data_IF_819503447732
#
_entry.id   IF_819503447732
#
_cell.length_a   1.000
_cell.length_b   1.000
_cell.length_c   1.000
_cell.angle_alpha   90.00
_cell.angle_beta   90.00
_cell.angle_gamma   90.00
#
_symmetry.space_group_name_H-M   'P 1'
#
loop_
_entity.id
_entity.type
_entity.pdbx_description
1 polymer ?
#
# COMPACT_ATOMS: atom_id res chain seq x y z
N UNK A 1 44.10 -15.74 27.02
CA UNK A 1 44.33 -14.36 26.50
C UNK A 1 44.08 -14.36 25.13
N UNK A 2 44.39 -15.35 24.15
CA UNK A 2 44.23 -15.11 22.62
C UNK A 2 42.67 -15.68 22.04
N UNK A 3 41.54 -16.15 22.97
CA UNK A 3 40.73 -16.09 22.72
C UNK A 3 39.18 -14.91 22.99
N UNK A 4 40.35 -14.32 23.61
CA UNK A 4 39.25 -13.05 24.18
C UNK A 4 39.86 -11.83 22.66
N UNK A 5 40.48 -11.86 21.99
CA UNK A 5 40.52 -10.89 21.16
C UNK A 5 40.16 -11.26 19.96
N UNK A 6 39.56 -12.40 19.75
CA UNK A 6 38.64 -13.09 18.47
C UNK A 6 37.62 -12.70 18.48
N UNK A 7 36.93 -12.36 19.74
CA UNK A 7 35.49 -12.19 20.56
C UNK A 7 34.96 -10.77 20.14
N UNK A 8 36.23 -10.21 20.77
CA UNK A 8 36.53 -8.60 20.19
C UNK A 8 36.49 -7.99 18.57
N UNK A 9 36.88 -8.78 17.81
CA UNK A 9 37.18 -8.65 16.52
C UNK A 9 35.67 -8.68 15.24
N UNK A 10 35.06 -10.43 16.05
CA UNK A 10 33.65 -10.30 15.71
C UNK A 10 32.60 -9.28 16.00
N UNK A 11 32.40 -8.62 17.47
CA UNK A 11 31.90 -7.51 17.18
C UNK A 11 32.56 -6.39 16.92
N UNK A 12 33.68 -5.85 16.29
CA UNK A 12 33.71 -4.71 15.70
C UNK A 12 33.25 -5.18 14.24
N UNK A 13 33.60 -6.06 13.90
CA UNK A 13 32.80 -5.99 12.04
C UNK A 13 31.65 -5.73 12.10
N UNK A 14 31.04 -6.35 13.03
CA UNK A 14 29.15 -5.86 12.90
C UNK A 14 28.53 -4.71 13.01
N UNK A 15 29.73 -4.06 14.05
CA UNK A 15 29.48 -2.79 14.14
C UNK A 15 29.91 -1.29 13.03
N UNK A 16 31.22 -1.69 12.37
CA UNK A 16 31.34 -1.01 11.46
C UNK A 16 31.01 -1.58 10.25
N UNK A 17 29.69 -2.41 10.04
CA UNK A 17 28.93 -2.47 9.13
C UNK A 17 27.70 -1.47 8.89
N UNK A 18 27.23 -0.99 10.09
CA UNK A 18 26.06 -0.34 9.91
C UNK A 18 26.48 1.41 10.46
N UNK A 19 27.74 1.74 9.91
CA UNK A 19 28.34 2.94 9.84
C UNK A 19 28.13 3.67 8.63
N UNK A 20 28.17 3.06 7.39
CA UNK A 20 28.18 3.25 6.09
C UNK A 20 26.44 3.69 5.35
N UNK A 21 25.38 3.54 6.71
CA UNK A 21 23.83 3.57 5.73
C UNK A 21 23.56 2.85 4.77
N UNK A 22 22.21 2.98 4.49
CA UNK A 22 21.55 2.45 3.49
C UNK A 22 20.47 2.87 2.86
N UNK A 23 20.67 3.38 1.21
CA UNK A 23 19.37 3.34 0.63
C UNK A 23 18.52 2.62 0.03
N UNK A 24 17.08 2.66 0.27
CA UNK A 24 16.18 2.04 0.21
C UNK A 24 15.26 2.44 -0.93
N UNK A 25 15.75 1.95 -2.36
CA UNK A 25 15.66 2.46 -3.55
C UNK A 25 14.93 1.10 -4.23
N UNK A 26 13.85 1.10 -4.84
CA UNK A 26 13.87 -0.13 -5.90
C UNK A 26 14.24 -0.45 -7.09
N UNK A 27 14.62 -1.62 -7.62
CA UNK A 27 15.19 -1.38 -8.55
C UNK A 27 13.46 -1.59 -9.62
N UNK A 28 13.27 -0.76 -10.27
CA UNK A 28 12.08 -0.35 -10.64
C UNK A 28 12.20 -1.77 -12.52
N UNK A 29 13.36 -2.00 -13.16
CA UNK A 29 13.76 -2.56 -14.36
C UNK A 29 13.01 -4.10 -14.21
N UNK A 30 13.21 -4.78 -12.58
CA UNK A 30 12.99 -5.81 -12.11
C UNK A 30 11.56 -5.87 -12.20
N UNK A 31 11.29 -7.07 -12.83
CA UNK A 31 9.82 -7.43 -13.02
C UNK A 31 9.47 -8.52 -11.76
N UNK A 32 7.93 -8.44 -11.42
CA UNK A 32 8.05 -8.93 -10.21
C UNK A 32 6.35 -9.62 -9.83
N UNK A 33 6.47 -10.71 -8.98
CA UNK A 33 5.06 -10.58 -8.66
C UNK A 33 4.78 -10.87 -7.23
N UNK A 34 3.27 -10.25 -7.18
CA UNK A 34 3.53 -10.14 -5.89
C UNK A 34 2.14 -10.85 -5.23
N UNK A 35 2.10 -11.43 -4.66
CA UNK A 35 1.11 -12.35 -3.79
C UNK A 35 -0.03 -11.44 -2.49
N UNK A 36 -0.65 -11.09 -2.56
CA UNK A 36 -1.64 -10.31 -1.78
C UNK A 36 -2.48 -10.91 -1.11
N UNK A 37 -3.32 -10.48 0.20
CA UNK A 37 -4.04 -11.13 1.09
C UNK A 37 -4.36 -9.92 2.02
N UNK A 38 -5.75 -9.81 2.25
CA UNK A 38 -6.63 -8.60 2.83
C UNK A 38 -7.67 -8.92 3.55
N UNK A 39 -7.66 -8.77 4.63
CA UNK A 39 -8.85 -9.51 5.82
C UNK A 39 -8.91 -8.01 6.09
N UNK A 40 -10.42 -7.57 6.18
CA UNK A 40 -11.48 -6.49 6.52
C UNK A 40 -12.05 -7.15 7.59
N UNK A 41 -12.77 -6.13 9.12
CA UNK A 41 -13.58 -6.13 9.57
C UNK A 41 -14.48 -4.91 9.81
N UNK A 42 -15.47 -5.29 8.86
CA UNK A 42 -15.87 -3.73 8.81
C UNK A 42 -17.47 -3.62 9.93
N UNK A 43 -18.02 -2.84 10.53
CA UNK A 43 -18.88 -2.44 11.15
C UNK A 43 -19.51 -1.00 10.55
N UNK A 44 -20.81 -0.75 9.97
CA UNK A 44 -21.55 -0.14 9.49
C UNK A 44 -23.09 -0.29 9.26
N UNK A 45 -23.71 0.80 10.01
CA UNK A 45 -25.13 0.85 10.55
C UNK A 45 -26.04 -0.45 10.89
N UNK A 46 -25.24 -0.77 12.05
CA UNK A 46 -25.47 -1.60 12.79
C UNK A 46 -25.10 -3.21 12.29
N UNK A 47 -24.65 -3.43 10.91
CA UNK A 47 -24.17 -4.62 10.10
C UNK A 47 -22.42 -4.62 10.66
N UNK A 48 -22.11 -5.68 10.90
CA UNK A 48 -20.62 -6.29 10.31
C UNK A 48 -20.31 -6.96 9.45
N UNK A 49 -19.57 -7.01 8.84
CA UNK A 49 -18.65 -7.53 7.46
C UNK A 49 -17.09 -8.09 7.68
N UNK A 50 -17.12 -9.02 7.86
CA UNK A 50 -16.14 -9.54 7.16
C UNK A 50 -15.84 -9.94 5.65
N UNK A 51 -14.59 -9.21 5.31
CA UNK A 51 -13.83 -9.39 3.57
C UNK A 51 -12.36 -10.16 3.60
N UNK A 52 -12.87 -11.09 2.62
CA UNK A 52 -11.63 -11.36 2.67
C UNK A 52 -10.59 -11.16 1.06
N UNK A 53 -10.17 -10.67 0.67
CA UNK A 53 -9.41 -10.82 -0.46
C UNK A 53 -8.01 -11.17 -0.57
N UNK A 54 -7.90 -12.08 -1.67
CA UNK A 54 -6.42 -12.64 -2.33
C UNK A 54 -6.35 -12.92 -3.40
N UNK A 55 -5.01 -12.29 -4.15
CA UNK A 55 -4.99 -12.24 -5.44
C UNK A 55 -3.17 -12.55 -5.87
N UNK A 56 -2.65 -12.17 -6.98
CA UNK A 56 -2.17 -12.14 -7.50
C UNK A 56 -1.60 -10.68 -8.39
N UNK A 57 -0.54 -9.96 -8.30
CA UNK A 57 -0.10 -9.05 -9.07
C UNK A 57 1.42 -9.23 -9.88
N UNK A 58 1.02 -9.40 -10.89
CA UNK A 58 2.44 -9.70 -11.82
C UNK A 58 2.80 -7.91 -12.27
N UNK A 59 4.01 -7.60 -12.08
CA UNK A 59 4.34 -6.29 -12.52
C UNK A 59 5.60 -6.37 -13.42
N UNK A 60 5.09 -6.20 -14.80
CA UNK A 60 6.39 -5.64 -15.82
C UNK A 60 6.68 -4.58 -16.22
N UNK A 61 7.98 -4.39 -16.68
CA UNK A 61 8.31 -2.99 -16.57
C UNK A 61 8.71 -3.30 -18.14
N UNK A 62 7.65 -2.04 -19.08
CA UNK A 62 7.52 -1.98 -20.80
C UNK A 62 9.03 -1.13 -21.03
N UNK A 63 9.47 -0.37 -20.29
CA UNK A 63 10.61 1.01 -20.85
C UNK A 63 10.35 2.47 -20.13
N UNK A 64 11.12 3.30 -20.31
CA UNK A 64 11.41 4.41 -20.06
C UNK A 64 11.06 5.39 -21.29
N UNK A 65 10.43 6.38 -21.55
CA UNK A 65 10.18 7.66 -22.45
C UNK A 65 9.87 8.83 -21.71
N UNK A 66 10.70 9.27 -21.13
CA UNK A 66 10.54 10.39 -20.06
C UNK A 66 9.50 9.88 -19.06
N UNK A 67 8.69 8.87 -18.67
CA UNK A 67 8.22 8.54 -17.95
C UNK A 67 8.45 6.58 -17.90
N UNK A 68 8.64 6.54 -16.57
CA UNK A 68 8.37 4.84 -16.36
C UNK A 68 7.19 4.27 -16.81
N UNK A 69 7.12 2.78 -17.57
CA UNK A 69 5.77 2.26 -17.74
C UNK A 69 5.93 0.80 -17.31
N UNK A 70 4.61 0.49 -17.13
CA UNK A 70 4.29 -0.76 -16.14
C UNK A 70 2.93 -1.25 -16.76
N UNK A 71 3.37 -2.76 -17.05
CA UNK A 71 2.25 -3.35 -17.47
C UNK A 71 2.26 -4.56 -16.07
N UNK A 72 0.90 -3.92 -15.06
CA UNK A 72 0.19 -4.80 -14.24
C UNK A 72 -0.74 -5.85 -14.69
N UNK A 73 -0.62 -7.11 -14.15
CA UNK A 73 -1.96 -7.95 -14.55
C UNK A 73 -2.18 -8.62 -12.94
N UNK A 74 -3.71 -8.70 -13.14
CA UNK A 74 -4.31 -9.11 -11.96
C UNK A 74 -4.50 -11.03 -11.91
N UNK A 75 -4.13 -11.69 -11.45
CA UNK A 75 -4.93 -13.13 -11.92
C UNK A 75 -4.70 -13.67 -10.17
N UNK A 76 -5.55 -14.74 -10.00
CA UNK A 76 -6.11 -15.31 -8.93
C UNK A 76 -6.44 -14.90 -7.81
N UNK A 77 -7.65 -14.00 -8.17
CA UNK A 77 -8.00 -13.15 -7.89
C UNK A 77 -9.53 -13.94 -6.50
N UNK A 78 -9.32 -13.94 -5.13
CA UNK A 78 -10.38 -14.68 -4.83
C UNK A 78 -10.75 -13.21 -3.81
N UNK A 79 -12.09 -12.85 -3.80
CA UNK A 79 -13.18 -11.72 -3.23
C UNK A 79 -14.05 -12.77 -2.25
N UNK A 80 -14.58 -12.67 -1.01
CA UNK A 80 -15.30 -12.98 -0.25
C UNK A 80 -15.78 -12.24 0.86
N UNK A 81 -17.26 -12.30 1.25
CA UNK A 81 -17.49 -11.41 2.19
C UNK A 81 -18.50 -11.95 3.51
N UNK A 82 -18.14 -11.84 4.44
CA UNK A 82 -19.57 -12.38 5.61
C UNK A 82 -20.39 -11.03 6.06
N UNK A 83 -21.73 -11.50 5.89
CA UNK A 83 -22.63 -10.57 6.26
C UNK A 83 -23.72 -11.55 7.33
N UNK A 84 -24.00 -11.32 8.39
CA UNK A 84 -25.14 -11.99 8.93
C UNK A 84 -24.66 -13.27 9.05
N UNK A 85 -23.54 -14.05 9.10
CA UNK A 85 -22.88 -15.32 9.44
C UNK A 85 -23.40 -16.12 7.64
N UNK A 86 -23.79 -15.11 6.34
CA UNK A 86 -23.97 -15.82 5.87
C UNK A 86 -22.44 -15.34 4.67
N UNK A 87 -21.73 -16.37 4.04
CA UNK A 87 -20.60 -16.25 3.66
C UNK A 87 -21.08 -16.00 1.68
N UNK A 88 -20.52 -14.80 1.53
CA UNK A 88 -21.27 -14.84 -0.22
C UNK A 88 -19.84 -14.00 -0.88
N UNK A 89 -19.63 -14.18 -2.23
CA UNK A 89 -18.45 -14.07 -3.30
C UNK A 89 -18.99 -12.49 -3.70
N UNK A 90 -17.53 -11.65 -3.73
CA UNK A 90 -17.51 -10.53 -4.34
C UNK A 90 -17.43 -10.32 -5.98
N UNK A 91 -18.76 -10.74 -6.06
CA UNK A 91 -18.11 -10.78 -7.74
C UNK A 91 -17.59 -9.72 -9.05
N UNK A 92 -18.01 -9.08 -8.50
CA UNK A 92 -17.17 -7.33 -8.61
C UNK A 92 -15.58 -7.17 -8.51
N UNK A 93 -15.23 -7.94 -7.61
CA UNK A 93 -13.91 -8.22 -7.11
C UNK A 93 -13.17 -9.04 -8.12
N UNK A 94 -14.03 -9.89 -8.19
CA UNK A 94 -13.49 -11.02 -9.44
C UNK A 94 -13.75 -11.07 -10.82
N UNK A 95 -14.17 -10.07 -11.48
CA UNK A 95 -13.80 -9.12 -12.47
C UNK A 95 -12.39 -8.42 -12.90
N UNK A 96 -12.15 -8.17 -12.06
CA UNK A 96 -10.18 -7.96 -11.86
C UNK A 96 -9.46 -9.45 -12.52
N UNK A 97 -10.05 -10.27 -12.07
CA UNK A 97 -8.76 -11.72 -12.94
C UNK A 97 -8.78 -11.74 -14.68
N UNK A 98 -7.53 -11.37 -14.28
CA UNK A 98 -6.80 -11.34 -15.79
C UNK A 98 -6.92 -9.99 -16.52
N UNK A 99 -7.43 -8.90 -15.57
CA UNK A 99 -7.72 -7.69 -15.92
C UNK A 99 -5.84 -7.05 -16.07
N UNK A 100 -5.68 -6.09 -16.98
CA UNK A 100 -4.30 -5.56 -17.20
C UNK A 100 -4.38 -3.86 -16.91
N UNK A 101 -3.39 -3.28 -16.46
CA UNK A 101 -2.97 -2.07 -15.85
C UNK A 101 -2.05 -1.33 -16.77
N UNK A 102 -2.35 -0.44 -17.24
CA UNK A 102 -0.41 0.16 -17.72
C UNK A 102 -0.42 1.27 -16.65
N UNK A 103 0.34 1.30 -15.89
CA UNK A 103 0.93 1.85 -14.31
C UNK A 103 2.26 2.87 -15.42
N UNK A 104 1.70 4.54 -15.40
CA UNK A 104 3.00 5.40 -15.63
C UNK A 104 3.81 5.72 -14.43
N UNK A 105 5.10 6.06 -14.19
CA UNK A 105 5.53 6.74 -13.34
C UNK A 105 6.44 7.83 -14.02
N UNK A 106 6.91 8.95 -12.98
CA UNK A 106 7.94 9.83 -13.47
C UNK A 106 8.90 9.67 -12.95
N UNK A 107 10.17 10.39 -13.30
CA UNK A 107 11.35 10.15 -13.15
C UNK A 107 11.96 10.17 -11.28
N UNK A 108 11.13 10.62 -11.09
CA UNK A 108 10.79 10.30 -9.26
C UNK A 108 10.56 9.16 -8.68
N UNK A 109 9.66 8.32 -9.49
CA UNK A 109 9.09 7.23 -8.79
C UNK A 109 7.76 7.42 -8.59
N UNK A 110 7.23 8.63 -9.14
CA UNK A 110 5.65 9.18 -8.72
C UNK A 110 5.05 8.52 -9.31
N UNK A 111 3.73 7.78 -9.21
CA UNK A 111 2.69 7.61 -9.77
C UNK A 111 2.20 8.31 -10.50
N UNK A 112 1.57 7.91 -11.57
CA UNK A 112 0.64 8.92 -12.54
C UNK A 112 -0.43 8.24 -12.81
N UNK A 113 -1.96 8.98 -12.68
CA UNK A 113 -3.16 8.46 -12.64
C UNK A 113 -3.45 8.46 -13.99
N UNK A 114 -3.02 8.74 -15.12
CA UNK A 114 -3.15 9.16 -16.83
C UNK A 114 -3.31 7.61 -17.19
N UNK A 115 -3.30 6.64 -16.42
CA UNK A 115 -3.34 4.87 -16.72
C UNK A 115 -4.47 4.53 -16.37
N UNK A 116 -5.15 4.86 -15.09
CA UNK A 116 -6.11 4.24 -14.19
C UNK A 116 -7.42 4.70 -14.62
N UNK A 117 -7.77 6.57 -14.88
CA UNK A 117 -8.96 7.65 -14.49
C UNK A 117 -10.16 6.39 -15.65
N UNK A 118 -9.87 5.75 -16.96
CA UNK A 118 -11.16 5.18 -17.27
C UNK A 118 -11.49 3.65 -16.94
N UNK A 119 -10.59 2.97 -16.29
CA UNK A 119 -10.73 1.60 -16.37
C UNK A 119 -11.23 1.16 -14.61
N UNK A 120 -10.92 2.25 -13.85
CA UNK A 120 -11.35 2.24 -12.26
C UNK A 120 -12.56 3.06 -12.70
N UNK A 121 -12.96 3.79 -13.27
CA UNK A 121 -14.33 4.34 -13.74
C UNK A 121 -15.34 2.93 -14.04
N UNK A 122 -14.89 1.79 -14.82
CA UNK A 122 -15.70 0.95 -14.80
C UNK A 122 -15.70 -0.54 -13.42
N UNK A 123 -14.75 0.21 -12.49
CA UNK A 123 -14.89 -0.80 -11.06
C UNK A 123 -16.19 -0.14 -10.45
N UNK A 124 -17.45 -0.90 -10.27
CA UNK A 124 -18.69 -0.86 -9.80
C UNK A 124 -18.55 -1.19 -8.47
N UNK A 125 -17.34 -1.73 -8.18
CA UNK A 125 -17.03 -1.67 -6.30
C UNK A 125 -15.97 -0.36 -5.89
N UNK A 126 -16.11 0.14 -4.56
CA UNK A 126 -15.64 1.22 -4.14
C UNK A 126 -14.38 0.41 -3.88
N UNK A 127 -14.57 -0.68 -2.89
CA UNK A 127 -13.28 -1.05 -2.57
C UNK A 127 -12.10 -1.87 -2.88
N UNK A 128 -12.77 -2.13 -4.17
CA UNK A 128 -11.92 -2.60 -5.41
C UNK A 128 -10.89 -1.37 -5.52
N UNK A 129 -11.73 -0.15 -5.78
CA UNK A 129 -11.08 0.92 -6.32
C UNK A 129 -9.91 1.42 -5.24
N UNK A 130 -10.39 1.21 -3.96
CA UNK A 130 -9.40 1.52 -3.04
C UNK A 130 -8.43 0.89 -3.03
N UNK A 131 -8.66 -0.18 -2.88
CA UNK A 131 -7.39 -1.21 -2.80
C UNK A 131 -6.96 -1.18 -3.97
N UNK A 132 -6.92 -1.13 -4.96
CA UNK A 132 -6.26 -1.00 -6.04
C UNK A 132 -4.88 0.60 -6.13
N UNK A 133 -5.87 1.52 -5.59
CA UNK A 133 -4.62 2.56 -5.32
C UNK A 133 -4.01 2.31 -4.01
N UNK A 134 -3.96 1.65 -3.02
CA UNK A 134 -3.53 1.11 -1.95
C UNK A 134 -1.50 0.61 -2.56
N UNK A 135 -2.13 -0.42 -3.24
CA UNK A 135 -1.46 -1.01 -3.76
C UNK A 135 -0.01 -0.38 -4.67
N UNK A 136 -0.23 0.56 -4.84
CA UNK A 136 0.18 1.30 -6.34
C UNK A 136 1.66 2.02 -5.65
N UNK A 137 1.46 2.31 -4.33
CA UNK A 137 2.83 3.21 -3.57
C UNK A 137 3.83 3.35 -4.50
N UNK A 138 4.55 4.68 -4.01
CA UNK A 138 5.60 4.67 -4.60
C UNK A 138 6.61 3.79 -5.34
N UNK A 139 6.87 3.78 -6.57
CA UNK A 139 7.38 2.71 -7.28
C UNK A 139 9.04 2.48 -6.88
N UNK A 140 9.53 3.54 -7.10
CA UNK A 140 10.87 4.11 -6.94
C UNK A 140 11.66 4.22 -5.60
N UNK A 141 10.78 5.54 -5.09
CA UNK A 141 11.28 5.72 -3.09
C UNK A 141 10.17 5.29 -2.45
N UNK A 142 9.82 3.70 -2.05
CA UNK A 142 8.81 3.43 -1.59
C UNK A 142 8.49 3.81 0.30
N UNK A 143 9.86 4.25 0.40
CA UNK A 143 10.10 5.10 2.28
C UNK A 143 9.78 6.51 1.67
N UNK A 144 9.77 7.26 0.79
CA UNK A 144 9.06 8.33 0.22
C UNK A 144 11.22 9.26 -0.10
N UNK A 145 12.34 8.79 -0.09
CA UNK A 145 13.45 9.31 -0.20
C UNK A 145 14.20 8.19 -0.52
N UNK A 146 15.50 8.66 -1.13
CA UNK A 146 17.09 8.06 -1.16
C UNK A 146 17.92 8.37 -0.70
N UNK A 147 17.88 9.13 0.46
CA UNK A 147 18.59 9.28 1.74
C UNK A 147 19.54 7.90 1.98
N UNK A 148 20.32 8.20 2.57
CA UNK A 148 20.92 7.06 3.27
C UNK A 148 20.48 6.91 4.90
N UNK A 149 20.32 5.93 5.35
CA UNK A 149 19.71 5.66 6.55
C UNK A 149 20.49 4.67 7.58
N UNK A 150 20.92 4.79 8.89
CA UNK A 150 21.10 4.05 9.64
C UNK A 150 20.29 3.06 10.33
N UNK A 151 20.64 2.03 10.89
CA UNK A 151 19.90 0.87 11.91
C UNK A 151 19.29 1.96 13.23
N UNK A 152 17.87 2.88 13.19
CA UNK A 152 17.63 3.06 14.75
C UNK A 152 17.27 4.56 13.82
N UNK A 153 17.22 4.74 12.73
CA UNK A 153 16.76 6.12 11.85
C UNK A 153 15.41 6.33 11.90
N UNK A 154 15.02 7.23 12.23
CA UNK A 154 13.75 7.72 11.93
C UNK A 154 13.45 8.83 10.86
N UNK A 155 12.64 8.61 9.75
CA UNK A 155 12.12 10.05 9.29
C UNK A 155 10.58 9.52 9.28
N UNK A 156 10.10 10.64 8.05
CA UNK A 156 8.41 11.41 7.65
C UNK A 156 8.28 11.59 6.53
N UNK A 157 6.82 10.77 6.06
CA UNK A 157 6.54 10.64 4.56
C UNK A 157 5.71 11.68 5.01
N UNK A 158 5.08 12.29 4.26
CA UNK A 158 3.65 12.86 3.86
C UNK A 158 2.96 13.56 3.03
N UNK A 159 2.37 12.89 2.48
CA UNK A 159 1.53 13.27 0.95
C UNK A 159 0.34 14.24 1.40
N UNK A 160 0.25 15.64 0.98
CA UNK A 160 -0.61 16.23 1.10
C UNK A 160 -1.72 17.26 -0.22
N UNK A 161 -2.53 16.21 -0.93
CA UNK A 161 -2.79 16.29 -2.20
C UNK A 161 -4.59 16.23 -1.91
N UNK A 162 -5.04 17.76 -2.83
CA UNK A 162 -6.08 17.19 -3.59
C UNK A 162 -6.40 16.91 -5.05
N UNK A 163 -7.71 16.11 -5.03
CA UNK A 163 -7.67 15.54 -6.20
C UNK A 163 -8.96 15.81 -6.53
N UNK A 164 -9.62 16.68 -7.24
CA UNK A 164 -10.73 16.57 -8.08
C UNK A 164 -11.50 15.29 -8.92
N UNK A 165 -10.98 14.34 -8.59
CA UNK A 165 -11.49 12.97 -9.20
C UNK A 165 -10.93 11.56 -7.98
N UNK A 166 -12.06 10.86 -7.73
CA UNK A 166 -11.76 9.67 -6.57
C UNK A 166 -12.32 8.52 -7.50
N UNK A 167 -12.06 7.15 -7.61
CA UNK A 167 -12.62 6.35 -8.91
C UNK A 167 -13.38 5.62 -7.99
N UNK A 168 -14.27 5.14 -8.35
CA UNK A 168 -15.70 4.76 -8.12
C UNK A 168 -17.20 5.89 -7.81
N UNK A 169 -16.49 6.94 -7.32
CA UNK A 169 -17.38 7.89 -7.54
C UNK A 169 -17.93 9.01 -8.88
N UNK A 170 -18.92 9.09 -9.16
CA UNK A 170 -19.21 10.22 -10.58
C UNK A 170 -18.67 11.82 -10.49
N UNK A 171 -18.70 11.95 -9.54
CA UNK A 171 -17.60 12.99 -8.93
C UNK A 171 -17.05 13.12 -7.84
N UNK A 172 -16.02 13.64 -7.48
CA UNK A 172 -15.49 13.39 -5.99
C UNK A 172 -14.05 14.21 -5.77
N UNK A 173 -14.02 15.70 -4.88
CA UNK A 173 -13.31 16.65 -4.19
C UNK A 173 -12.81 15.80 -3.01
N UNK A 174 -11.59 15.79 -2.93
CA UNK A 174 -10.88 14.74 -2.08
C UNK A 174 -9.61 15.78 -1.29
N UNK A 175 -9.56 15.74 -0.14
CA UNK A 175 -8.48 16.61 0.41
C UNK A 175 -7.92 15.19 1.55
N UNK A 176 -6.78 14.71 0.50
CA UNK A 176 -5.78 13.51 1.03
C UNK A 176 -4.95 14.03 1.70
N UNK A 177 -4.71 13.53 3.15
CA UNK A 177 -3.38 13.79 4.45
C UNK A 177 -2.92 12.04 4.92
N UNK A 178 -1.35 12.08 4.19
CA UNK A 178 -1.06 11.10 4.83
C UNK A 178 -0.02 11.72 5.10
N UNK A 179 0.38 10.82 6.51
CA UNK A 179 1.72 11.15 7.12
C UNK A 179 2.16 9.92 7.64
N UNK A 180 3.56 9.35 7.67
CA UNK A 180 4.02 8.43 7.28
C UNK A 180 5.23 8.23 8.58
N UNK A 181 5.34 7.43 9.82
CA UNK A 181 6.73 7.71 10.66
C UNK A 181 7.21 6.67 10.28
N UNK A 182 8.16 6.35 9.52
CA UNK A 182 9.28 5.59 9.38
C UNK A 182 10.51 5.17 10.33
N UNK A 183 10.61 3.77 10.73
CA UNK A 183 11.71 3.96 11.74
C UNK A 183 12.42 2.46 10.68
N UNK A 184 14.04 2.69 10.67
CA UNK A 184 14.73 1.52 10.52
C UNK A 184 15.33 0.88 11.20
N UNK A 185 14.56 -0.35 11.72
CA UNK A 185 15.13 -1.25 12.99
C UNK A 185 16.55 -2.21 13.02
N UNK A 186 16.94 -2.61 11.93
CA UNK A 186 17.85 -4.13 12.09
C UNK A 186 18.14 -4.06 10.29
N UNK A 187 18.89 -4.62 10.07
CA UNK A 187 20.03 -5.39 8.63
C UNK A 187 19.60 -6.87 9.68
N UNK A 188 19.38 -7.94 8.92
CA UNK A 188 19.70 -9.23 8.51
C UNK A 188 19.66 -10.12 7.68
N UNK A 189 21.14 -10.84 8.06
CA UNK A 189 21.24 -11.85 6.59
C UNK A 189 20.34 -13.14 6.28
N UNK A 190 19.45 -13.30 5.53
CA UNK A 190 19.05 -14.81 5.41
C UNK A 190 19.24 -15.53 3.93
N UNK A 191 19.75 -16.60 4.05
CA UNK A 191 19.93 -17.04 2.59
C UNK A 191 21.19 -16.28 1.77
N UNK A 192 21.65 -15.84 2.21
CA UNK A 192 23.56 -14.71 1.49
C UNK A 192 22.48 -13.76 1.10
N UNK A 193 20.81 -13.00 1.45
CA UNK A 193 20.43 -12.51 1.21
C UNK A 193 20.52 -10.89 2.09
N UNK A 194 20.92 -9.86 2.30
CA UNK A 194 21.01 -8.62 3.56
C UNK A 194 19.57 -7.87 3.52
N UNK A 195 18.53 -8.16 4.18
CA UNK A 195 16.92 -8.07 4.63
C UNK A 195 16.82 -6.90 5.35
N UNK A 196 16.90 -5.65 5.30
CA UNK A 196 16.24 -4.51 5.94
C UNK A 196 14.78 -4.52 6.71
N UNK A 197 14.86 -4.32 7.81
CA UNK A 197 13.50 -4.44 8.68
C UNK A 197 13.00 -2.95 9.09
N UNK A 198 11.94 -2.53 8.30
CA UNK A 198 11.58 -1.20 8.17
C UNK A 198 9.83 -1.37 8.77
N UNK A 199 9.38 -0.75 10.02
CA UNK A 199 8.84 0.08 10.14
C UNK A 199 8.08 1.05 10.30
N UNK A 200 6.40 1.38 9.70
CA UNK A 200 5.97 2.84 10.01
C UNK A 200 4.61 2.56 10.86
N UNK A 201 4.63 4.38 11.06
CA UNK A 201 3.55 4.07 11.73
C UNK A 201 2.64 5.29 11.30
N UNK A 202 1.22 5.35 10.44
CA UNK A 202 0.35 6.12 9.34
C UNK A 202 -0.59 7.13 10.43
N UNK A 203 -0.70 7.97 9.76
CA UNK A 203 -2.34 8.52 10.22
C UNK A 203 -2.56 9.18 8.84
N UNK A 204 -3.46 8.24 8.77
CA UNK A 204 -4.90 9.31 7.32
C UNK A 204 -5.89 10.27 8.03
N UNK A 205 -5.89 11.09 7.09
CA UNK A 205 -7.21 11.91 7.15
C UNK A 205 -7.76 12.39 5.49
N UNK A 206 -8.84 12.01 5.44
CA UNK A 206 -9.13 12.17 3.89
C UNK A 206 -10.70 12.87 4.29
N UNK A 207 -11.18 13.96 3.69
CA UNK A 207 -12.50 14.71 3.63
C UNK A 207 -12.45 14.77 1.93
N UNK A 208 -13.79 14.10 1.64
CA UNK A 208 -14.38 14.02 0.25
C UNK A 208 -15.84 14.46 -0.04
N UNK A 209 -16.11 15.03 -0.41
CA UNK A 209 -17.45 15.45 -1.02
C UNK A 209 -17.46 14.38 -2.84
N UNK A 210 -18.46 13.74 -2.34
CA UNK A 210 -19.10 13.25 -3.65
C UNK A 210 -20.23 12.99 -4.26
N UNK A 211 -20.35 12.92 -5.48
CA UNK A 211 -21.97 12.45 -6.12
C UNK A 211 -21.86 10.86 -6.42
N UNK A 212 -22.80 10.26 -5.74
CA UNK A 212 -22.86 8.81 -6.30
C UNK A 212 -24.66 8.72 -6.35
N UNK A 213 -24.65 8.15 -7.66
CA UNK A 213 -26.73 7.95 -7.84
C UNK A 213 -27.33 8.79 -7.69
N UNK A 214 -27.38 9.94 -7.71
CA UNK A 214 -27.78 11.31 -7.94
C UNK A 214 -27.74 11.78 -6.11
N UNK A 215 -27.41 11.09 -5.21
CA UNK A 215 -27.12 11.34 -4.17
C UNK A 215 -25.66 12.63 -3.57
N UNK A 216 -25.88 13.56 -3.16
CA UNK A 216 -23.93 14.08 -2.71
C UNK A 216 -24.13 13.95 -0.98
N UNK A 217 -23.22 13.53 -1.09
CA UNK A 217 -21.86 12.86 0.30
C UNK A 217 -21.15 13.81 0.56
N UNK A 218 -20.85 14.41 2.14
CA UNK A 218 -19.93 14.53 2.75
C UNK A 218 -19.46 13.74 3.65
N UNK A 219 -18.00 13.12 3.68
CA UNK A 219 -17.29 12.15 3.76
C UNK A 219 -16.28 12.61 4.97
N UNK A 220 -16.06 12.16 6.11
CA UNK A 220 -14.80 12.52 6.47
C UNK A 220 -13.95 11.07 6.99
N UNK A 221 -12.90 10.45 7.06
CA UNK A 221 -12.22 9.26 6.93
C UNK A 221 -10.87 9.72 7.74
N UNK A 222 -11.00 9.00 8.83
CA UNK A 222 -9.35 8.98 9.87
C UNK A 222 -8.81 7.71 9.69
N UNK A 223 -7.64 7.10 9.77
CA UNK A 223 -7.23 5.93 9.90
C UNK A 223 -5.62 5.86 10.71
N UNK A 224 -5.62 5.09 11.25
CA UNK A 224 -4.44 4.77 11.98
C UNK A 224 -3.93 3.22 11.63
N UNK A 225 -2.76 3.42 10.89
CA UNK A 225 -1.90 2.26 10.05
C UNK A 225 -0.48 1.68 11.09
N UNK A 226 -0.43 0.93 10.92
CA UNK A 226 1.01 0.29 11.32
C UNK A 226 1.06 -0.80 10.54
N UNK A 227 2.80 -0.30 9.53
CA UNK A 227 3.32 -1.70 8.57
C UNK A 227 4.63 -2.15 8.88
N UNK A 228 5.03 -3.31 8.83
CA UNK A 228 6.31 -3.78 9.20
C UNK A 228 6.28 -4.45 7.73
N UNK A 229 7.83 -3.91 7.06
CA UNK A 229 8.82 -4.17 5.88
C UNK A 229 9.74 -4.94 6.00
N UNK A 230 9.90 -5.67 4.98
CA UNK A 230 10.89 -6.31 4.57
C UNK A 230 11.30 -5.56 3.06
N UNK A 231 12.84 -5.27 3.45
CA UNK A 231 13.24 -4.82 2.17
C UNK A 231 14.53 -5.48 1.58
N UNK A 232 14.76 -5.99 0.47
CA UNK A 232 15.97 -7.20 0.55
C UNK A 232 17.22 -5.73 -0.37
N UNK A 233 17.68 -5.78 0.77
CA UNK A 233 18.95 -4.40 0.06
C UNK A 233 19.80 -5.08 -1.47
N UNK A 234 20.16 -6.62 -1.01
CA UNK A 234 20.47 -7.21 -2.23
C UNK A 234 19.57 -7.27 -3.16
N UNK A 235 18.35 -7.40 -4.17
CA UNK A 235 17.11 -7.49 -4.64
C UNK A 235 17.04 -5.77 -4.88
N UNK A 236 17.18 -5.03 -3.70
CA UNK A 236 16.75 -3.50 -3.94
C UNK A 236 15.00 -3.85 -4.55
N UNK A 237 14.40 -4.41 -3.39
CA UNK A 237 12.78 -4.67 -3.38
C UNK A 237 12.20 -5.01 -2.12
N UNK A 238 11.27 -4.36 -2.04
CA UNK A 238 10.57 -4.95 -0.85
C UNK A 238 9.73 -6.38 -0.75
N UNK A 239 10.54 -7.66 -0.38
CA UNK A 239 9.79 -8.74 -0.30
C UNK A 239 8.68 -9.01 0.65
N UNK A 240 8.32 -8.35 1.76
CA UNK A 240 7.21 -8.58 1.73
C UNK A 240 7.02 -7.50 3.16
N UNK A 241 5.12 -7.21 3.07
CA UNK A 241 5.17 -6.16 4.09
C UNK A 241 3.60 -6.50 4.35
N UNK A 242 3.34 -6.38 5.85
CA UNK A 242 2.10 -6.38 6.63
C UNK A 242 1.56 -5.10 7.45
N UNK A 243 0.46 -4.59 6.71
CA UNK A 243 -0.44 -3.49 7.04
C UNK A 243 -0.79 -3.92 8.17
N UNK A 244 -1.40 -3.47 9.35
CA UNK A 244 -2.81 -3.51 10.48
C UNK A 244 -3.16 -2.39 10.75
N UNK A 245 -4.35 -2.12 10.81
CA UNK A 245 -5.03 -0.80 11.64
C UNK A 245 -6.47 -0.66 11.16
N UNK A 246 -6.79 0.48 11.93
CA UNK A 246 -7.92 1.15 11.72
C UNK A 246 -8.41 2.16 10.78
N UNK A 247 -9.63 2.19 10.32
CA UNK A 247 -10.14 3.04 9.64
C UNK A 247 -11.51 3.34 10.11
N UNK A 248 -11.98 4.96 10.25
CA UNK A 248 -12.96 5.12 10.83
C UNK A 248 -13.80 6.27 10.03
N UNK A 249 -15.11 6.18 9.02
CA UNK A 249 -15.28 7.04 8.77
C UNK A 249 -17.07 7.24 9.08
N UNK A 250 -16.99 8.71 8.67
CA UNK A 250 -18.52 9.45 8.74
C UNK A 250 -18.74 10.50 7.66
N UNK A 251 -20.23 9.87 7.17
CA UNK A 251 -20.69 10.34 5.97
C UNK A 251 -21.91 11.14 6.18
N UNK A 252 -22.34 12.21 5.51
CA UNK A 252 -23.60 12.83 5.48
C UNK A 252 -23.80 12.63 4.35
N UNK A 253 -25.32 12.58 4.39
CA UNK A 253 -26.20 13.30 2.75
C UNK A 253 -26.24 14.58 3.01
N UNK A 254 -26.42 15.61 2.14
CA UNK A 254 -26.72 16.69 1.95
C UNK A 254 -27.54 17.30 1.47
N UNK A 255 -28.54 16.05 0.85
CA UNK A 255 -30.41 16.41 0.44
C UNK A 255 -30.65 16.55 2.12
N UNK A 256 -30.76 15.15 2.86
CA UNK A 256 -31.82 14.64 4.11
C UNK A 256 -31.28 14.53 5.08
N UNK A 257 -29.93 15.08 5.36
CA UNK A 257 -29.01 14.92 6.68
C UNK A 257 -29.15 13.48 7.46
N UNK A 258 -29.09 12.77 6.55
CA UNK A 258 -28.72 11.29 6.75
C UNK A 258 -27.70 11.68 7.09
N UNK A 259 -27.17 10.01 8.38
CA UNK A 259 -26.02 10.10 8.44
C UNK A 259 -25.20 8.73 8.72
N UNK A 260 -23.72 8.10 7.71
CA UNK A 260 -23.70 7.05 7.98
C UNK A 260 -22.08 6.95 8.62
N UNK A 261 -22.45 5.88 9.37
CA UNK A 261 -20.52 5.98 10.20
C UNK A 261 -20.27 4.08 9.61
N UNK A 262 -18.99 3.98 9.74
CA UNK A 262 -18.33 2.71 9.72
C UNK A 262 -16.94 3.00 10.56
N UNK A 263 -16.75 1.57 10.70
CA UNK A 263 -15.27 1.49 11.10
C UNK A 263 -14.95 0.04 11.14
N UNK A 264 -13.44 0.12 10.32
CA UNK A 264 -13.26 -0.67 9.68
C UNK A 264 -11.69 -1.08 10.03
N UNK A 265 -11.24 -2.83 10.41
CA UNK A 265 -9.91 -3.25 10.89
C UNK A 265 -9.66 -3.84 9.79
N UNK A 266 -8.34 -3.68 9.45
CA UNK A 266 -7.17 -3.94 8.14
C UNK A 266 -5.94 -5.34 8.54
N UNK A 267 -6.25 -6.24 8.03
CA UNK A 267 -5.13 -6.59 7.99
C UNK A 267 -4.27 -7.24 6.36
N UNK A 268 -3.40 -6.36 6.08
CA UNK A 268 -3.01 -6.54 4.61
C UNK A 268 -1.47 -7.51 4.88
N UNK A 269 -1.50 -8.55 3.75
CA UNK A 269 -0.18 -9.35 3.55
C UNK A 269 0.30 -9.16 2.25
N UNK A 270 1.39 -8.67 1.71
CA UNK A 270 2.09 -8.81 0.73
C UNK A 270 3.13 -9.46 1.05
N UNK A 271 3.46 -10.70 -0.13
CA UNK A 271 5.17 -10.96 -0.01
C UNK A 271 5.20 -10.86 -2.37
N UNK A 272 6.21 -10.80 -2.16
CA UNK A 272 6.79 -10.50 -3.38
C UNK A 272 8.34 -11.17 -3.94
N UNK A 273 8.01 -12.10 -4.89
CA UNK A 273 8.77 -12.61 -6.14
C UNK A 273 9.59 -12.18 -6.68
N UNK A 274 10.62 -11.86 -7.30
CA UNK A 274 11.37 -11.23 -7.76
C UNK A 274 11.53 -12.67 -9.19
N UNK A 275 11.10 -12.47 -10.75
CA UNK A 275 11.76 -13.04 -11.62
C UNK A 275 12.94 -12.79 -12.27
#
# INVERSE_FOLDING_TARGET
MIRLLIFSIFFLSNSLADEQGYRFINDIEKNEVMDIEIITDMSQGGYNYISNFSGRISTEYEGFDGKYKFLQTWTDIVSTYRRNDELKVNHAAQKLNGTQFIIISDSTGEFSREGLGDRAREMEDENTAFMFFTSQGNMLHPFGSDSLYKTGDTWVQKTDEHLDEFPGFESADVDLLDENIFTFKKVKTKKGKKIAYISSKGTLKMKMTSITWDEQWEMVVTGNLKTDFQYSITDKKIIKCRMRGTIMGNGTDLEDDSSISFNQNIDMICKTKIK
#
